data_IF_927931023764
#
_entry.id   IF_927931023764
#
_cell.length_a   1.000
_cell.length_b   1.000
_cell.length_c   1.000
_cell.angle_alpha   90.00
_cell.angle_beta   90.00
_cell.angle_gamma   90.00
#
_symmetry.space_group_name_H-M   'P 1'
#
loop_
_entity.id
_entity.type
_entity.pdbx_description
1 polymer ?
#
# COMPACT_ATOMS: atom_id res chain seq x y z
N UNK A 1 -50.27 -41.01 9.63
CA UNK A 1 -49.36 -41.64 10.44
C UNK A 1 -48.93 -42.37 9.67
N UNK A 2 -47.24 -42.49 9.10
CA UNK A 2 -46.27 -41.87 9.33
C UNK A 2 -45.26 -41.88 8.16
N UNK A 3 -44.46 -40.59 7.70
CA UNK A 3 -43.48 -39.94 7.89
C UNK A 3 -42.41 -41.00 8.88
N UNK A 4 -41.36 -41.40 8.21
CA UNK A 4 -39.90 -40.48 7.30
C UNK A 4 -39.39 -41.58 6.98
N UNK A 5 -38.34 -40.89 5.07
CA UNK A 5 -37.68 -41.61 4.86
C UNK A 5 -36.50 -40.73 5.53
N UNK A 6 -35.06 -41.41 6.43
CA UNK A 6 -33.99 -40.79 6.43
C UNK A 6 -33.03 -40.25 5.25
N UNK A 7 -33.50 -38.91 4.75
CA UNK A 7 -32.46 -38.69 3.81
C UNK A 7 -31.47 -38.40 4.01
N UNK A 8 -30.40 -38.51 3.33
CA UNK A 8 -28.89 -38.21 3.91
C UNK A 8 -28.37 -37.27 3.81
N UNK A 9 -28.33 -36.26 4.85
CA UNK A 9 -27.07 -35.08 5.12
C UNK A 9 -25.72 -35.20 5.51
N UNK A 10 -25.39 -35.53 4.34
CA UNK A 10 -23.86 -35.12 4.33
C UNK A 10 -23.66 -34.13 4.23
N UNK A 11 -23.47 -33.23 5.64
CA UNK A 11 -22.83 -31.73 5.82
C UNK A 11 -21.48 -31.79 5.36
N UNK A 12 -21.26 -31.83 4.42
CA UNK A 12 -19.65 -31.36 3.60
C UNK A 12 -19.41 -29.66 3.72
N UNK A 13 -18.46 -30.04 4.89
CA UNK A 13 -18.10 -28.44 5.22
C UNK A 13 -16.91 -28.31 4.56
N UNK A 14 -17.28 -27.67 3.41
CA UNK A 14 -16.36 -26.85 2.33
C UNK A 14 -15.70 -25.86 3.50
N UNK A 15 -14.40 -26.30 3.60
CA UNK A 15 -13.48 -25.17 4.47
C UNK A 15 -12.68 -24.59 3.35
N UNK A 16 -13.06 -23.17 2.92
CA UNK A 16 -12.55 -22.18 1.93
C UNK A 16 -11.56 -21.55 2.90
N UNK A 17 -10.16 -21.93 2.91
CA UNK A 17 -8.88 -21.70 3.03
C UNK A 17 -8.60 -20.95 2.08
N UNK A 18 -8.75 -19.43 1.96
CA UNK A 18 -8.60 -18.58 1.53
C UNK A 18 -6.75 -17.97 1.56
N UNK A 19 -5.96 -18.88 0.28
CA UNK A 19 -4.37 -18.14 0.70
C UNK A 19 -4.32 -16.91 0.34
N UNK A 20 -5.02 -16.08 0.85
CA UNK A 20 -4.29 -14.19 0.81
C UNK A 20 -2.60 -14.86 0.28
N UNK A 21 -2.35 -14.19 -0.77
CA UNK A 21 -0.99 -13.70 -1.40
C UNK A 21 -0.27 -12.51 -0.75
N UNK A 22 0.61 -13.06 0.53
CA UNK A 22 1.51 -12.37 1.09
C UNK A 22 2.29 -11.38 0.67
N UNK A 23 2.27 -10.03 0.74
CA UNK A 23 2.80 -9.08 0.08
C UNK A 23 2.37 -7.90 -0.35
N UNK A 24 2.60 -7.05 -1.23
CA UNK A 24 2.03 -5.74 -1.90
C UNK A 24 1.12 -6.07 -3.05
N UNK A 25 -0.10 -5.82 -3.26
CA UNK A 25 -0.93 -5.89 -3.73
C UNK A 25 -0.51 -5.40 -4.94
N UNK A 26 -0.69 -5.20 -6.37
CA UNK A 26 -0.67 -4.36 -7.81
C UNK A 26 -1.54 -3.07 -7.55
N UNK A 27 -1.70 -2.06 -8.03
CA UNK A 27 -2.54 -1.50 -8.48
C UNK A 27 -3.20 -0.95 -9.25
N UNK A 28 -4.88 -1.29 -9.76
CA UNK A 28 -5.58 -1.38 -10.47
C UNK A 28 -5.49 0.52 -10.78
N UNK A 29 -4.76 1.33 -11.67
CA UNK A 29 -4.79 2.55 -11.82
C UNK A 29 -5.99 3.16 -12.73
N UNK A 30 -6.55 4.26 -12.13
CA UNK A 30 -8.34 4.58 -12.42
C UNK A 30 -9.19 3.69 -11.43
N UNK A 31 -9.00 2.85 -11.17
CA UNK A 31 -10.33 2.23 -10.53
C UNK A 31 -9.99 2.17 -9.06
N UNK A 32 -8.63 1.78 -8.28
CA UNK A 32 -8.42 1.71 -7.08
C UNK A 32 -8.95 2.45 -6.44
N UNK A 33 -9.13 2.96 -5.05
CA UNK A 33 -9.78 3.91 -4.51
C UNK A 33 -8.85 3.88 -3.24
N UNK A 34 -7.75 5.31 -3.08
CA UNK A 34 -7.52 5.27 -1.82
C UNK A 34 -8.22 5.30 -0.18
N UNK A 35 -7.71 4.25 0.15
CA UNK A 35 -8.28 4.38 1.78
C UNK A 35 -8.51 5.36 2.48
N UNK A 36 -7.52 6.58 2.54
CA UNK A 36 -7.42 7.52 3.50
C UNK A 36 -8.50 8.51 2.73
N UNK A 37 -8.45 9.04 1.48
CA UNK A 37 -8.75 10.57 0.94
C UNK A 37 -10.21 10.00 0.09
N UNK A 38 -10.16 8.68 -0.55
CA UNK A 38 -11.30 7.95 -1.43
C UNK A 38 -11.19 8.22 -2.69
N UNK A 39 -10.34 9.62 -3.19
CA UNK A 39 -9.36 9.94 -4.74
C UNK A 39 -9.07 8.33 -5.24
N UNK A 40 -9.55 8.54 -6.47
CA UNK A 40 -8.95 7.17 -7.44
C UNK A 40 -7.33 7.41 -7.69
N UNK A 41 -7.30 6.29 -7.42
CA UNK A 41 -5.14 6.31 -7.32
C UNK A 41 -4.94 5.83 -9.24
N UNK A 42 -4.33 7.23 -9.58
CA UNK A 42 -3.68 7.78 -10.55
C UNK A 42 -2.48 7.60 -11.27
N UNK A 43 -1.35 7.80 -10.20
CA UNK A 43 0.16 7.41 -10.27
C UNK A 43 0.85 6.68 -9.08
N UNK A 44 0.89 5.47 -9.77
CA UNK A 44 1.47 4.55 -9.64
C UNK A 44 2.92 4.67 -8.66
N UNK A 45 3.49 5.30 -9.48
CA UNK A 45 5.35 5.96 -8.95
C UNK A 45 5.18 6.42 -7.15
N UNK A 46 3.80 7.13 -6.77
CA UNK A 46 3.91 8.12 -5.79
C UNK A 46 2.96 7.18 -4.76
N UNK A 47 2.20 5.83 -5.03
CA UNK A 47 1.28 5.57 -4.14
C UNK A 47 2.09 4.54 -3.65
N UNK A 48 1.48 4.17 -2.62
CA UNK A 48 2.28 2.88 -1.26
C UNK A 48 0.86 2.06 -0.46
N UNK A 49 1.31 1.17 0.28
CA UNK A 49 0.58 0.57 0.73
C UNK A 49 0.48 -0.19 2.23
N UNK A 50 -0.53 -0.30 2.95
CA UNK A 50 -0.28 -0.57 4.17
C UNK A 50 -0.99 -2.14 4.62
N UNK A 51 0.10 -3.14 4.82
CA UNK A 51 -0.42 -4.70 5.03
C UNK A 51 -0.68 -5.20 6.54
N UNK A 52 -1.42 -5.18 6.76
CA UNK A 52 -1.84 -5.71 8.51
C UNK A 52 -1.21 -6.68 8.08
N UNK A 53 -0.95 -7.15 9.87
CA UNK A 53 -0.18 -8.60 9.98
C UNK A 53 -1.12 -9.50 9.45
N UNK A 54 -2.44 -9.22 9.60
CA UNK A 54 -3.48 -10.46 9.17
C UNK A 54 -3.49 -10.66 7.09
N UNK A 55 -2.82 -9.30 6.79
CA UNK A 55 -3.05 -9.39 5.33
C UNK A 55 -3.45 -8.84 4.87
N UNK A 56 -4.47 -8.10 5.40
CA UNK A 56 -5.51 -7.18 4.81
C UNK A 56 -4.22 -6.30 4.00
N UNK A 57 -4.50 -5.66 2.41
CA UNK A 57 -3.69 -4.12 2.07
C UNK A 57 -4.67 -2.90 2.34
N UNK A 58 -4.20 -2.37 2.12
CA UNK A 58 -4.40 -0.62 2.13
C UNK A 58 -4.05 0.05 1.34
N UNK A 59 -4.50 0.58 0.48
CA UNK A 59 -3.83 1.34 -0.94
C UNK A 59 -4.09 2.88 -0.51
N UNK A 60 -2.91 3.50 -0.38
CA UNK A 60 -2.41 4.91 -0.63
C UNK A 60 -2.35 5.66 -2.06
N UNK A 61 -3.01 6.75 -2.59
CA UNK A 61 -2.32 7.48 -4.26
C UNK A 61 -1.77 8.14 -3.26
N UNK A 62 -0.48 8.82 -2.42
CA UNK A 62 0.81 8.82 -1.45
C UNK A 62 1.45 8.63 -0.58
N UNK A 63 2.31 9.06 -0.30
CA UNK A 63 2.80 9.01 1.44
C UNK A 63 2.59 9.35 2.16
N UNK A 64 1.34 11.07 1.85
CA UNK A 64 1.07 11.64 3.21
C UNK A 64 -0.41 11.05 3.67
N UNK A 65 -1.07 10.68 2.81
CA UNK A 65 -1.99 9.77 2.60
C UNK A 65 -1.83 8.58 3.73
N UNK A 66 -0.93 7.77 3.50
CA UNK A 66 -0.73 6.76 4.46
C UNK A 66 -0.10 6.95 5.77
N UNK A 67 0.19 8.33 5.64
CA UNK A 67 0.77 8.79 7.13
C UNK A 67 -0.42 9.04 7.93
N UNK A 68 -1.31 9.93 7.59
CA UNK A 68 -2.34 10.28 8.07
C UNK A 68 -3.43 8.74 8.61
N UNK A 69 -3.53 7.89 7.22
CA UNK A 69 -4.37 6.61 7.93
C UNK A 69 -3.54 6.00 8.91
N UNK A 70 -2.42 6.00 9.22
CA UNK A 70 -1.09 5.47 10.05
C UNK A 70 -1.61 6.07 11.86
N UNK A 71 -2.32 7.34 11.55
CA UNK A 71 -2.23 8.82 12.82
C UNK A 71 -3.93 8.14 13.29
N UNK A 72 -4.47 8.54 12.21
CA UNK A 72 -5.76 7.77 12.75
C UNK A 72 -6.74 6.50 13.41
N UNK A 73 -5.87 5.29 12.27
CA UNK A 73 -6.08 3.55 12.65
C UNK A 73 -4.95 3.15 13.24
N UNK A 74 -4.42 3.59 14.63
CA UNK A 74 -2.79 3.00 14.67
C UNK A 74 -3.34 1.76 15.33
N UNK A 75 -4.42 0.69 15.71
CA UNK A 75 -4.88 -0.66 15.56
C UNK A 75 -4.17 -1.34 14.40
N UNK A 76 -4.92 -1.00 13.23
CA UNK A 76 -4.55 -1.01 11.67
C UNK A 76 -3.10 -0.94 11.39
N UNK A 77 -2.04 -0.12 11.69
CA UNK A 77 -0.81 0.02 11.53
C UNK A 77 -0.12 -0.55 12.86
N UNK A 78 -0.23 -0.60 13.54
CA UNK A 78 0.13 -1.80 14.59
C UNK A 78 0.67 -3.41 14.07
N UNK A 79 2.13 -3.37 14.12
CA UNK A 79 2.55 -4.66 13.48
C UNK A 79 2.05 -4.51 11.58
N UNK A 80 1.91 -3.47 10.91
CA UNK A 80 1.80 -3.46 9.88
C UNK A 80 3.44 -3.26 8.41
N UNK A 81 3.35 -4.29 7.79
CA UNK A 81 4.54 -3.75 6.76
C UNK A 81 3.87 -2.71 5.58
N UNK A 82 4.31 -1.52 5.69
CA UNK A 82 4.64 -0.83 4.71
C UNK A 82 5.76 -1.11 3.34
N UNK A 83 4.72 -0.42 2.47
CA UNK A 83 5.23 -0.46 0.69
C UNK A 83 5.28 0.88 0.16
N UNK A 84 6.20 1.26 -0.53
CA UNK A 84 5.92 2.56 -1.23
C UNK A 84 6.75 2.01 -2.74
N UNK A 85 6.86 2.51 -4.14
CA UNK A 85 7.08 2.29 -4.88
C UNK A 85 8.39 3.13 -5.28
N UNK A 86 9.42 2.14 -5.82
CA UNK A 86 10.73 2.96 -5.93
C UNK A 86 10.70 3.51 -7.13
N UNK A 87 10.80 4.64 -7.09
CA UNK A 87 10.52 5.74 -7.88
C UNK A 87 11.32 5.59 -9.38
N UNK A 88 12.27 5.33 -9.23
CA UNK A 88 12.97 4.77 -10.82
C UNK A 88 12.49 3.67 -11.77
N UNK A 89 12.29 2.12 -10.57
CA UNK A 89 12.21 1.46 -11.10
C UNK A 89 10.49 0.68 -11.39
N UNK A 90 9.35 1.74 -10.62
CA UNK A 90 8.49 1.34 -10.38
C UNK A 90 7.94 -0.07 -9.62
N UNK A 91 8.93 -0.58 -8.86
CA UNK A 91 9.13 -1.37 -8.22
C UNK A 91 8.54 -1.43 -6.44
N UNK A 92 7.58 -2.43 -5.81
CA UNK A 92 6.98 -2.36 -4.56
C UNK A 92 9.15 -2.32 -3.53
N UNK A 93 8.96 -1.43 -2.74
CA UNK A 93 9.81 -1.19 -1.96
C UNK A 93 9.48 -1.08 -0.19
N UNK A 94 9.98 -1.52 0.39
CA UNK A 94 9.10 -1.81 1.63
C UNK A 94 10.02 -0.31 2.35
N UNK A 95 8.69 0.22 2.66
CA UNK A 95 9.24 1.44 3.57
C UNK A 95 10.77 1.85 4.21
N UNK A 96 11.05 0.95 5.37
CA UNK A 96 11.85 0.94 6.07
C UNK A 96 13.14 1.07 5.22
N UNK A 97 13.56 0.58 4.30
CA UNK A 97 14.44 0.14 2.96
C UNK A 97 14.55 1.03 2.12
N UNK A 98 14.14 2.82 2.12
CA UNK A 98 13.59 3.61 1.08
C UNK A 98 14.40 4.79 1.60
N UNK A 99 15.17 5.12 0.88
CA UNK A 99 15.33 6.83 0.95
C UNK A 99 14.84 7.55 0.30
N UNK A 100 14.38 8.79 1.08
CA UNK A 100 13.13 9.45 0.64
C UNK A 100 13.64 10.68 0.22
N UNK A 101 12.96 11.37 -0.62
CA UNK A 101 13.60 13.01 -0.92
C UNK A 101 12.34 13.59 -0.99
N UNK A 102 12.46 14.66 -0.22
CA UNK A 102 10.72 15.60 -0.37
C UNK A 102 11.55 17.38 -1.04
N UNK A 103 9.82 17.46 -1.51
CA UNK A 103 10.17 19.30 -2.20
C UNK A 103 10.19 19.22 -3.35
N UNK A 104 10.83 20.67 -3.82
CA UNK A 104 11.54 21.16 -4.95
C UNK A 104 10.42 21.24 -5.67
N UNK A 105 10.66 20.37 -7.03
CA UNK A 105 9.78 19.99 -8.13
C UNK A 105 8.68 19.31 -7.80
N UNK A 106 9.33 18.36 -7.41
CA UNK A 106 8.07 17.19 -6.72
C UNK A 106 6.76 17.34 -6.82
N UNK A 107 5.48 17.11 -7.30
CA UNK A 107 4.34 17.24 -7.33
C UNK A 107 3.83 15.61 -7.05
N UNK A 108 3.11 15.35 -5.81
CA UNK A 108 2.83 14.15 -5.66
C UNK A 108 0.65 14.48 -5.63
N UNK A 109 0.17 13.21 -5.84
CA UNK A 109 -1.50 13.66 -5.71
C UNK A 109 -1.99 14.25 -4.75
N UNK A 110 -1.51 14.03 -3.45
CA UNK A 110 -1.90 14.37 -2.28
C UNK A 110 -0.89 15.32 -1.87
N UNK A 111 -0.51 15.97 -2.35
CA UNK A 111 0.70 17.21 -1.60
C UNK A 111 1.98 16.32 -0.99
N UNK A 112 2.21 15.24 -0.73
CA UNK A 112 3.24 15.06 -0.18
C UNK A 112 4.45 14.55 -0.53
N UNK A 113 4.57 15.31 -1.83
CA UNK A 113 5.63 15.65 -2.66
C UNK A 113 6.80 15.09 -2.06
N UNK A 114 6.59 13.52 -2.22
CA UNK A 114 8.05 12.39 -2.11
C UNK A 114 7.70 11.95 -2.70
N UNK A 115 9.39 11.38 -3.16
CA UNK A 115 9.38 10.38 -4.12
C UNK A 115 10.78 9.46 -3.38
N UNK A 116 10.41 7.75 -3.14
CA UNK A 116 10.95 6.91 -2.81
C UNK A 116 12.05 6.45 -3.43
N UNK A 117 13.24 5.75 -3.22
CA UNK A 117 14.43 5.26 -3.84
C UNK A 117 14.63 4.25 -2.61
N UNK A 118 15.29 3.31 -3.45
CA UNK A 118 15.94 2.32 -3.02
C UNK A 118 17.31 2.36 -3.04
N UNK A 119 17.88 3.05 -3.57
CA UNK A 119 19.79 3.41 -4.06
C UNK A 119 19.98 5.29 -3.07
N UNK A 120 20.75 5.01 -2.11
CA UNK A 120 20.87 6.26 -2.07
C UNK A 120 21.54 6.90 -2.83
N UNK A 121 22.63 6.62 -3.80
CA UNK A 121 22.97 8.05 -4.56
C UNK A 121 22.37 8.25 -5.39
N UNK A 122 21.54 7.43 -6.07
CA UNK A 122 19.79 7.78 -6.96
C UNK A 122 19.55 8.72 -6.32
N UNK A 123 18.80 8.74 -4.81
CA UNK A 123 18.12 9.60 -4.28
C UNK A 123 19.07 11.04 -4.69
N UNK A 124 20.12 11.11 -3.86
CA UNK A 124 20.85 12.20 -3.72
C UNK A 124 20.99 13.07 -5.34
N UNK A 125 21.33 12.07 -6.40
CA UNK A 125 21.41 12.52 -7.24
C UNK A 125 19.83 13.43 -7.66
N UNK A 126 19.01 12.79 -7.52
CA UNK A 126 17.80 13.16 -8.12
C UNK A 126 17.11 14.45 -7.03
N UNK A 127 17.43 14.68 -5.41
CA UNK A 127 17.47 15.77 -5.14
C UNK A 127 18.06 17.03 -5.51
N UNK A 128 19.28 16.69 -5.94
CA UNK A 128 19.54 17.63 -6.58
C UNK A 128 19.12 18.31 -7.61
N UNK A 129 18.87 17.68 -8.39
CA UNK A 129 18.17 17.77 -9.78
C UNK A 129 16.88 18.36 -9.45
N UNK A 130 16.23 18.10 -8.70
CA UNK A 130 14.70 18.72 -8.31
C UNK A 130 15.12 19.70 -8.04
N UNK A 131 15.93 20.41 -6.89
CA UNK A 131 16.08 21.22 -5.83
C UNK A 131 14.98 20.73 -4.48
N UNK A 132 15.21 19.04 -4.30
CA UNK A 132 14.46 18.26 -3.18
C UNK A 132 15.75 18.31 -2.11
N UNK A 133 15.14 17.80 -0.74
CA UNK A 133 16.12 17.87 0.63
C UNK A 133 15.40 16.21 0.34
N UNK A 134 16.59 14.59 1.38
CA UNK A 134 16.70 14.36 1.37
C UNK A 134 15.98 14.32 3.13
N UNK A 135 15.00 13.31 3.34
CA UNK A 135 14.31 12.96 4.45
C UNK A 135 14.92 11.98 5.22
N UNK A 136 14.67 12.03 6.62
CA UNK A 136 14.80 10.55 7.31
C UNK A 136 13.78 9.51 6.95
#
# INVERSE_FOLDING_TARGET
>A
MNFTKPLILAVSVLAIMSCQKSGPQDFALGKDQCDNCRMTITEQKYATQLITQKGRAYKFDDIMCMNMYESSNPDKATNAKTYVIDYPSGKFLEKAKATFIKGGSIKSPMGGNTQAYQDKAAAQKAAATLGASLTK
#
